data_IF_458887809545
#
_entry.id   IF_458887809545
#
_cell.length_a   1.000
_cell.length_b   1.000
_cell.length_c   1.000
_cell.angle_alpha   90.00
_cell.angle_beta   90.00
_cell.angle_gamma   90.00
#
_symmetry.space_group_name_H-M   'P 1'
#
loop_
_entity.id
_entity.type
_entity.pdbx_description
1 polymer ?
#
# COMPACT_ATOMS: atom_id res chain seq x y z
N UNK A 1 -6.11 -4.47 18.72
CA UNK A 1 -4.70 -4.23 18.94
C UNK A 1 -3.85 -5.29 19.25
N UNK A 2 -4.94 -5.91 19.96
CA UNK A 2 -4.14 -7.60 20.45
C UNK A 2 -3.91 -8.41 19.34
N UNK A 3 -4.38 -8.39 18.06
CA UNK A 3 -4.06 -9.25 16.99
C UNK A 3 -2.95 -8.65 16.24
N UNK A 4 -3.00 -7.35 16.49
CA UNK A 4 -1.59 -6.87 15.72
C UNK A 4 -0.64 -6.86 16.15
N UNK A 5 -0.06 -6.94 17.76
CA UNK A 5 0.98 -7.12 18.75
C UNK A 5 1.56 -8.84 18.39
N UNK A 6 0.03 -9.65 18.07
CA UNK A 6 0.71 -11.21 17.96
C UNK A 6 1.40 -11.41 16.60
N UNK A 7 0.89 -10.10 15.56
CA UNK A 7 1.38 -10.51 14.37
C UNK A 7 3.06 -9.60 14.29
N UNK A 8 3.07 -8.40 15.05
CA UNK A 8 4.29 -7.45 15.33
C UNK A 8 5.40 -8.98 15.97
N UNK A 9 5.10 -9.63 16.69
CA UNK A 9 5.83 -10.34 17.47
C UNK A 9 5.79 -11.75 16.83
N UNK A 10 5.21 -12.06 15.82
CA UNK A 10 5.58 -13.13 15.02
C UNK A 10 6.83 -12.52 13.54
N UNK A 11 6.18 -11.31 13.16
CA UNK A 11 7.48 -11.14 12.76
C UNK A 11 8.56 -10.51 12.97
N UNK A 12 8.99 -10.14 14.34
CA UNK A 12 9.96 -9.71 14.74
C UNK A 12 10.27 -8.26 14.59
N UNK A 13 9.37 -7.76 14.76
CA UNK A 13 8.86 -5.80 14.17
C UNK A 13 9.62 -5.18 15.39
N UNK A 14 10.34 -4.29 15.51
CA UNK A 14 11.10 -3.11 16.36
C UNK A 14 9.27 -2.79 17.15
N UNK A 15 8.91 -2.28 18.25
CA UNK A 15 8.25 -2.36 18.81
C UNK A 15 8.31 -1.06 19.46
N UNK A 16 9.66 -0.40 19.85
CA UNK A 16 9.73 0.52 21.03
C UNK A 16 9.44 1.97 20.42
N UNK A 17 9.19 2.35 18.94
CA UNK A 17 8.58 3.49 18.14
C UNK A 17 7.33 3.66 17.12
N UNK A 18 6.58 2.45 17.95
CA UNK A 18 5.18 2.21 17.54
C UNK A 18 4.14 2.36 18.38
N UNK A 19 3.56 3.43 18.44
CA UNK A 19 1.74 3.80 18.74
C UNK A 19 1.12 3.43 18.36
N UNK A 20 0.06 2.72 18.72
CA UNK A 20 -0.83 2.15 18.25
C UNK A 20 -2.66 2.55 18.50
N UNK A 21 -3.49 3.38 18.00
CA UNK A 21 -4.71 3.67 18.32
C UNK A 21 -6.05 2.94 17.15
N UNK A 22 -6.81 2.54 18.00
CA UNK A 22 -8.15 2.11 17.52
C UNK A 22 -8.95 3.26 17.63
N UNK A 23 -9.18 4.16 16.45
CA UNK A 23 -10.22 5.55 16.26
C UNK A 23 -9.76 5.43 15.00
N UNK A 24 -11.40 6.18 14.70
CA UNK A 24 -11.98 6.17 13.16
C UNK A 24 -12.21 7.76 12.82
N UNK A 25 -12.47 8.72 13.76
CA UNK A 25 -12.99 10.10 13.60
C UNK A 25 -11.86 11.01 13.24
N UNK A 26 -11.75 11.34 12.35
CA UNK A 26 -10.30 12.23 11.51
C UNK A 26 -10.09 13.49 12.69
N UNK A 27 -10.88 13.79 13.12
CA UNK A 27 -11.09 15.12 14.04
C UNK A 27 -10.16 14.66 15.29
N UNK A 28 -10.05 13.41 16.09
CA UNK A 28 -9.69 13.12 17.14
C UNK A 28 -8.35 12.14 16.62
N UNK A 29 -7.96 11.71 15.86
CA UNK A 29 -6.32 11.25 15.02
C UNK A 29 -5.93 12.40 14.86
N UNK A 30 -6.29 13.90 14.35
CA UNK A 30 -5.48 15.24 14.39
C UNK A 30 -4.85 15.86 15.72
N UNK A 31 -5.86 15.78 16.71
CA UNK A 31 -5.87 16.01 18.02
C UNK A 31 -4.20 15.00 18.80
N UNK A 32 -4.61 13.39 18.36
CA UNK A 32 -3.08 12.94 18.80
C UNK A 32 -2.27 13.01 17.96
N UNK A 33 -1.94 13.72 16.21
CA UNK A 33 -0.93 13.38 15.98
C UNK A 33 -0.29 15.00 16.62
N UNK A 34 -1.08 16.15 16.58
CA UNK A 34 -0.81 17.16 17.08
C UNK A 34 -0.11 17.31 18.48
N UNK A 35 -0.48 16.45 19.44
CA UNK A 35 -0.32 16.07 21.16
C UNK A 35 1.19 15.28 20.96
N UNK A 36 1.35 14.03 19.56
CA UNK A 36 2.30 13.33 20.10
C UNK A 36 3.12 13.04 19.08
N UNK A 37 3.26 14.30 17.55
CA UNK A 37 4.10 14.36 16.91
C UNK A 37 4.61 13.94 15.92
N UNK A 38 4.43 12.12 15.39
CA UNK A 38 4.94 11.73 14.54
C UNK A 38 5.15 11.93 13.82
N UNK A 39 6.33 11.27 13.21
CA UNK A 39 6.92 11.58 11.65
C UNK A 39 6.20 10.91 10.69
N UNK A 40 5.72 9.75 11.14
CA UNK A 40 4.84 8.84 10.09
C UNK A 40 3.50 8.45 10.76
N UNK A 41 2.52 8.79 9.93
CA UNK A 41 0.90 7.87 10.64
C UNK A 41 1.02 7.22 9.46
N UNK A 42 0.56 6.02 9.73
CA UNK A 42 -0.74 4.79 9.13
C UNK A 42 -2.24 4.53 9.24
N UNK A 43 -2.90 4.99 8.19
CA UNK A 43 -4.24 5.36 8.87
C UNK A 43 -5.03 3.81 7.42
N UNK A 44 -5.48 2.73 8.31
CA UNK A 44 -5.42 1.15 8.15
C UNK A 44 -6.95 1.32 8.50
N UNK A 45 -8.28 1.31 7.67
CA UNK A 45 -8.06 1.97 6.12
C UNK A 45 -8.56 3.05 5.65
N UNK A 46 -8.37 4.03 5.00
CA UNK A 46 -9.07 5.29 4.81
C UNK A 46 -10.79 4.72 4.70
N UNK A 47 -11.32 3.64 4.11
CA UNK A 47 -12.49 3.81 4.20
C UNK A 47 -13.45 3.71 5.20
N UNK A 48 -12.70 3.21 6.63
CA UNK A 48 -13.23 3.03 7.65
C UNK A 48 -13.40 5.01 8.76
N UNK A 49 -12.66 5.45 8.20
CA UNK A 49 -12.49 6.99 8.45
C UNK A 49 -13.77 7.58 8.14
N UNK A 50 -13.90 8.31 9.51
CA UNK A 50 -14.98 9.22 9.31
C UNK A 50 -14.74 10.99 9.74
N UNK A 51 -15.27 11.75 8.83
CA UNK A 51 -15.43 13.47 9.65
C UNK A 51 -16.96 13.61 9.96
N UNK A 52 -16.85 14.18 11.21
CA UNK A 52 -18.44 14.19 12.05
C UNK A 52 -19.08 15.60 11.72
N UNK A 53 -18.61 16.13 11.00
CA UNK A 53 -19.27 17.26 9.97
C UNK A 53 -19.71 17.13 8.89
N UNK A 54 -20.36 15.42 8.63
CA UNK A 54 -20.18 14.82 6.81
C UNK A 54 -21.59 13.98 7.38
N UNK A 55 -22.66 14.25 7.18
CA UNK A 55 -23.97 12.95 7.19
C UNK A 55 -23.52 11.79 6.16
N UNK A 56 -22.62 11.46 5.75
CA UNK A 56 -22.61 10.53 4.62
C UNK A 56 -22.16 9.33 5.57
N UNK A 57 -22.08 8.26 4.87
CA UNK A 57 -21.69 7.13 5.52
C UNK A 57 -20.10 6.60 5.34
N UNK A 58 -19.61 5.81 6.49
CA UNK A 58 -18.09 5.67 6.09
C UNK A 58 -17.96 4.92 5.06
N UNK A 59 -16.78 4.96 4.08
CA UNK A 59 -16.50 4.01 2.90
C UNK A 59 -17.29 5.00 1.82
N UNK A 60 -18.40 5.74 1.73
CA UNK A 60 -18.83 6.56 0.50
C UNK A 60 -17.82 7.41 0.44
N UNK A 61 -18.16 7.36 -1.11
CA UNK A 61 -16.90 8.10 -1.90
C UNK A 61 -16.74 9.69 -1.65
N UNK A 62 -17.84 10.07 -1.08
CA UNK A 62 -17.99 11.74 -0.20
C UNK A 62 -17.26 11.23 1.42
N UNK A 63 -17.03 10.88 1.96
CA UNK A 63 -16.50 10.59 3.35
C UNK A 63 -15.18 10.29 2.65
N UNK A 64 -14.52 9.14 1.67
CA UNK A 64 -13.31 9.05 1.72
C UNK A 64 -12.56 10.20 1.21
N UNK A 65 -12.96 10.86 0.48
CA UNK A 65 -12.22 12.25 -0.46
C UNK A 65 -12.10 13.40 0.35
N UNK A 66 -13.42 13.21 1.27
CA UNK A 66 -13.12 14.53 2.37
C UNK A 66 -11.96 14.51 3.73
N UNK A 67 -12.12 13.17 3.75
CA UNK A 67 -11.25 12.70 4.89
C UNK A 67 -9.63 12.76 4.24
N UNK A 68 -9.86 11.81 3.07
CA UNK A 68 -8.03 12.14 2.56
C UNK A 68 -7.60 13.52 1.89
N UNK A 69 -8.59 14.62 2.06
CA UNK A 69 -8.33 15.86 1.96
C UNK A 69 -7.81 16.55 3.02
N UNK A 70 -8.46 15.98 4.11
CA UNK A 70 -8.56 16.51 5.34
C UNK A 70 -7.00 15.91 5.75
N UNK A 71 -6.57 14.58 5.60
CA UNK A 71 -5.12 14.26 5.91
C UNK A 71 -3.97 14.94 5.25
N UNK A 72 -4.53 15.29 4.06
CA UNK A 72 -3.56 15.52 3.29
C UNK A 72 -3.01 17.05 3.53
N UNK A 73 -3.81 17.64 3.77
CA UNK A 73 -3.99 19.38 4.56
C UNK A 73 -3.13 18.94 5.58
N UNK A 74 -3.55 17.86 6.96
CA UNK A 74 -2.73 17.99 8.16
C UNK A 74 -1.27 17.38 7.91
N UNK A 75 -0.96 16.73 6.79
CA UNK A 75 0.45 15.95 6.67
C UNK A 75 1.24 17.66 6.50
N UNK A 76 1.08 18.08 5.46
CA UNK A 76 1.05 19.45 5.15
C UNK A 76 1.69 20.71 6.14
N UNK A 77 0.84 20.70 7.01
CA UNK A 77 0.51 21.34 8.50
C UNK A 77 1.75 21.48 9.29
N UNK A 78 1.84 19.98 9.83
CA UNK A 78 2.90 19.47 10.66
C UNK A 78 4.09 18.64 10.21
N UNK A 79 4.67 18.97 8.72
CA UNK A 79 5.28 18.23 7.95
C UNK A 79 5.63 17.05 8.51
N UNK A 80 4.67 16.06 8.53
CA UNK A 80 4.66 15.02 8.77
C UNK A 80 4.10 14.16 7.44
N UNK A 81 4.71 12.42 7.43
CA UNK A 81 4.22 12.03 6.60
C UNK A 81 2.69 11.11 6.59
N UNK A 82 2.07 11.20 6.13
CA UNK A 82 0.79 9.93 6.18
C UNK A 82 0.38 8.61 4.97
N UNK A 83 0.46 8.18 5.23
CA UNK A 83 -0.03 6.75 4.65
C UNK A 83 -1.45 6.45 4.32
N UNK A 84 -1.63 6.49 3.77
CA UNK A 84 -3.41 6.10 3.54
C UNK A 84 -3.23 4.64 3.11
N UNK A 85 -3.99 3.48 3.59
CA UNK A 85 -4.00 2.28 3.22
C UNK A 85 -5.52 1.91 2.93
N UNK A 86 -5.90 1.83 1.34
CA UNK A 86 -7.05 1.93 1.14
C UNK A 86 -7.30 0.34 0.25
N UNK A 87 -8.37 -0.33 0.20
CA UNK A 87 -8.54 -1.37 -0.67
C UNK A 87 -9.34 -1.15 -1.48
N UNK A 88 -8.76 -2.22 -3.01
CA UNK A 88 -9.45 -1.99 -4.26
C UNK A 88 -10.07 -2.98 -4.48
N UNK A 89 -11.98 -2.71 -4.54
CA UNK A 89 -12.95 -3.87 -4.69
C UNK A 89 -12.54 -4.43 -6.65
N UNK A 90 -13.09 -5.62 -6.62
CA UNK A 90 -12.85 -6.14 -7.70
C UNK A 90 -13.72 -5.48 -8.85
N UNK A 91 -14.28 -4.93 -8.31
CA UNK A 91 -15.97 -4.83 -9.07
C UNK A 91 -15.45 -2.66 -9.72
N UNK A 92 -14.59 -2.12 -9.15
CA UNK A 92 -14.49 -0.93 -9.44
C UNK A 92 -15.56 -0.18 -8.90
N UNK A 93 -16.53 -0.27 -8.44
CA UNK A 93 -17.25 0.51 -8.26
C UNK A 93 -17.56 1.47 -6.81
N UNK A 94 -16.66 1.40 -5.21
CA UNK A 94 -16.51 2.35 -4.62
C UNK A 94 -15.68 2.81 -4.65
N UNK A 95 -15.41 4.50 -4.15
CA UNK A 95 -14.65 5.55 -4.15
C UNK A 95 -13.15 4.89 -3.86
N UNK A 96 -12.58 4.30 -5.38
CA UNK A 96 -11.68 3.95 -5.53
C UNK A 96 -10.43 4.57 -5.91
N UNK A 97 -9.34 4.32 -5.83
CA UNK A 97 -7.76 5.05 -5.98
C UNK A 97 -8.10 6.14 -6.98
N UNK A 98 -8.83 6.05 -8.05
CA UNK A 98 -9.08 7.23 -8.88
C UNK A 98 -9.51 9.22 -8.11
N UNK A 99 -9.99 8.41 -7.05
CA UNK A 99 -10.48 9.47 -6.28
C UNK A 99 -9.45 10.46 -5.41
N UNK A 100 -8.61 9.24 -5.81
CA UNK A 100 -7.76 9.72 -3.96
C UNK A 100 -6.58 10.81 -4.67
N UNK A 101 -6.21 9.45 -5.96
CA UNK A 101 -4.97 9.72 -7.00
C UNK A 101 -4.53 11.15 -7.36
N UNK A 102 -5.32 12.06 -7.57
CA UNK A 102 -5.55 13.42 -7.91
C UNK A 102 -5.23 14.50 -6.31
N UNK A 103 -5.22 13.90 -5.47
CA UNK A 103 -5.11 14.43 -4.06
C UNK A 103 -4.02 14.33 -3.35
N UNK A 104 -3.37 12.94 -3.59
CA UNK A 104 -2.04 12.69 -2.78
C UNK A 104 -1.12 12.88 -3.74
N UNK A 105 0.19 12.93 -2.95
CA UNK A 105 1.51 13.13 -3.62
C UNK A 105 2.15 11.58 -4.45
N UNK A 106 1.90 10.81 -3.38
CA UNK A 106 2.43 9.47 -3.63
C UNK A 106 1.07 8.18 -4.25
N UNK A 107 1.06 7.22 -5.23
CA UNK A 107 0.31 6.43 -5.22
C UNK A 107 1.14 5.50 -5.54
N UNK A 108 0.40 3.87 -4.36
CA UNK A 108 1.13 2.66 -5.18
C UNK A 108 0.47 1.81 -4.70
N UNK A 109 0.15 0.62 -6.02
CA UNK A 109 -0.37 -0.39 -5.64
C UNK A 109 0.34 -2.04 -5.05
N UNK A 110 -0.27 -2.61 -4.18
CA UNK A 110 0.22 -3.64 -3.84
C UNK A 110 -0.73 -4.77 -4.78
N UNK A 111 -0.97 -5.36 -5.48
CA UNK A 111 -1.33 -6.29 -6.38
C UNK A 111 -0.74 -7.97 -6.04
N UNK A 112 -1.89 -8.80 -5.80
CA UNK A 112 -1.98 -10.26 -5.08
C UNK A 112 -2.08 -10.95 -6.21
N UNK A 113 -1.61 -11.63 -7.42
CA UNK A 113 -2.28 -12.70 -8.32
C UNK A 113 -2.93 -13.43 -7.19
N UNK A 114 -4.16 -14.42 -7.75
CA UNK A 114 -4.61 -15.27 -7.14
C UNK A 114 -3.99 -16.77 -7.45
N UNK A 115 -3.62 -17.81 -6.16
CA UNK A 115 -2.81 -18.47 -6.26
C UNK A 115 -0.89 -18.35 -6.23
N UNK A 116 -1.22 -17.27 -6.30
CA UNK A 116 0.72 -16.53 -5.90
C UNK A 116 1.10 -16.80 -4.80
N UNK A 117 2.48 -17.13 -4.11
CA UNK A 117 2.76 -16.22 -3.32
C UNK A 117 3.85 -15.10 -3.27
N UNK A 118 3.96 -14.64 -4.36
CA UNK A 118 4.25 -13.30 -4.88
C UNK A 118 3.23 -12.01 -4.81
N UNK A 119 3.65 -10.53 -4.50
CA UNK A 119 3.19 -10.05 -4.64
C UNK A 119 4.05 -8.74 -5.11
N UNK A 120 3.38 -7.85 -6.22
CA UNK A 120 3.71 -6.66 -6.51
C UNK A 120 3.71 -5.49 -6.14
N UNK A 121 4.45 -4.70 -6.32
CA UNK A 121 4.45 -3.24 -5.65
C UNK A 121 4.58 -2.33 -6.85
N UNK A 122 3.90 -1.56 -7.53
CA UNK A 122 3.88 -0.67 -8.38
C UNK A 122 3.32 1.00 -8.58
N UNK A 123 4.34 1.28 -8.49
CA UNK A 123 4.16 3.10 -8.46
C UNK A 123 3.44 3.29 -9.62
N UNK A 124 1.94 4.15 -8.97
CA UNK A 124 1.55 4.89 -10.43
C UNK A 124 1.10 6.27 -9.87
N UNK A 125 1.42 6.72 -9.49
CA UNK A 125 1.70 8.26 -9.22
C UNK A 125 3.12 8.43 -8.38
N UNK A 126 3.90 9.61 -7.96
CA UNK A 126 4.65 10.01 -7.78
C UNK A 126 5.16 11.47 -8.05
N UNK A 127 4.94 12.02 -7.05
CA UNK A 127 5.60 13.59 -7.48
C UNK A 127 6.73 14.36 -7.40
N UNK A 128 7.62 13.15 -6.75
CA UNK A 128 8.78 13.51 -6.47
C UNK A 128 10.21 12.78 -7.06
N UNK A 129 9.65 11.81 -7.63
CA UNK A 129 10.08 11.01 -9.33
C UNK A 129 9.67 9.99 -9.97
N UNK A 130 10.33 9.08 -10.47
CA UNK A 130 9.33 8.12 -11.15
C UNK A 130 8.64 7.21 -11.23
N UNK A 131 8.08 7.15 -11.93
CA UNK A 131 6.60 5.73 -11.04
C UNK A 131 6.28 4.70 -11.89
N UNK A 132 7.79 4.22 -12.57
CA UNK A 132 8.05 2.81 -13.55
C UNK A 132 8.19 2.06 -12.47
N UNK A 133 8.36 1.93 -11.43
CA UNK A 133 9.25 1.14 -10.43
C UNK A 133 7.97 0.07 -10.32
N UNK A 134 8.89 -1.40 -9.88
CA UNK A 134 7.97 -2.29 -9.44
C UNK A 134 8.82 -3.23 -8.71
N UNK A 135 8.40 -3.27 -7.97
CA UNK A 135 9.13 -4.42 -6.37
C UNK A 135 8.19 -5.40 -6.79
N UNK A 136 8.91 -6.43 -6.55
CA UNK A 136 8.59 -8.42 -5.98
C UNK A 136 8.89 -8.67 -4.59
N UNK A 137 7.76 -8.88 -3.95
CA UNK A 137 8.38 -9.73 -3.03
C UNK A 137 7.40 -11.23 -2.81
N UNK A 138 8.33 -11.96 -2.16
CA UNK A 138 7.50 -13.65 -1.56
C UNK A 138 7.11 -13.30 -0.28
N UNK A 139 5.59 -14.26 -0.53
CA UNK A 139 5.04 -14.07 1.15
C UNK A 139 5.76 -15.05 1.70
N UNK A 140 6.33 -15.05 2.90
CA UNK A 140 6.61 -15.93 3.81
C UNK A 140 6.53 -16.32 4.79
N UNK A 141 6.43 -16.98 6.00
CA UNK A 141 5.69 -17.16 7.15
C UNK A 141 6.52 -16.08 8.14
N UNK A 142 7.64 -15.19 7.89
CA UNK A 142 8.41 -14.15 8.42
C UNK A 142 7.79 -12.85 7.89
N UNK A 143 6.88 -13.07 7.02
CA UNK A 143 6.54 -11.81 5.94
C UNK A 143 6.59 -11.53 4.59
N UNK A 144 6.68 -10.58 4.18
CA UNK A 144 7.44 -10.23 3.11
C UNK A 144 8.92 -10.41 2.39
N UNK A 145 9.52 -10.88 1.77
CA UNK A 145 10.91 -10.59 1.52
C UNK A 145 11.03 -10.33 -0.24
N UNK A 146 11.70 -9.32 -0.31
CA UNK A 146 12.14 -9.12 -1.72
C UNK A 146 12.51 -9.84 -2.37
N UNK A 147 12.26 -9.91 -3.58
CA UNK A 147 12.70 -10.93 -4.55
C UNK A 147 13.60 -10.24 -5.13
N UNK A 148 15.36 -10.22 -5.01
CA UNK A 148 15.89 -9.31 -5.54
C UNK A 148 16.57 -9.84 -7.31
N UNK A 149 16.15 -10.83 -7.93
CA UNK A 149 16.19 -11.21 -9.15
C UNK A 149 15.01 -11.88 -9.83
N UNK A 150 13.99 -11.05 -10.36
CA UNK A 150 12.68 -11.49 -10.57
C UNK A 150 12.75 -12.45 -11.38
N UNK A 151 13.62 -12.24 -12.65
CA UNK A 151 13.63 -13.07 -14.18
C UNK A 151 13.32 -14.50 -13.71
N UNK A 152 14.29 -14.89 -12.05
CA UNK A 152 14.55 -16.54 -11.55
C UNK A 152 13.00 -16.78 -11.40
N UNK A 153 12.17 -15.93 -11.26
CA UNK A 153 10.45 -16.64 -11.16
C UNK A 153 10.02 -16.94 -12.27
N UNK A 154 10.55 -16.28 -13.59
CA UNK A 154 9.45 -16.18 -14.72
C UNK A 154 10.83 -17.35 -15.88
N UNK A 155 11.90 -17.86 -15.23
CA UNK A 155 12.15 -18.72 -15.85
C UNK A 155 11.65 -20.12 -15.61
N UNK A 156 11.19 -20.59 -16.24
CA UNK A 156 11.34 -21.96 -15.68
C UNK A 156 12.41 -23.19 -16.36
N UNK A 157 13.09 -23.44 -15.24
CA UNK A 157 14.79 -24.22 -15.21
C UNK A 157 13.81 -25.46 -14.79
N UNK A 158 13.02 -26.02 -15.74
CA UNK A 158 13.45 -27.28 -16.10
C UNK A 158 14.50 -28.12 -16.32
N UNK A 159 14.90 -29.50 -15.85
CA UNK A 159 16.12 -30.10 -16.13
C UNK A 159 16.50 -30.97 -17.18
N UNK A 160 15.12 -30.21 -18.37
CA UNK A 160 15.00 -30.90 -19.77
C UNK A 160 14.67 -29.64 -20.70
N UNK A 161 15.36 -29.36 -21.14
CA UNK A 161 15.00 -28.64 -22.46
C UNK A 161 13.66 -28.88 -23.10
N UNK A 162 12.81 -27.83 -23.20
CA UNK A 162 11.20 -28.44 -23.59
C UNK A 162 11.20 -27.52 -25.18
N UNK A 163 11.03 -28.57 -26.08
CA UNK A 163 11.10 -28.05 -27.50
C UNK A 163 10.18 -27.17 -27.83
N UNK A 164 10.28 -25.82 -28.03
CA UNK A 164 9.34 -24.47 -27.98
C UNK A 164 9.10 -23.69 -26.90
N UNK A 165 9.94 -24.04 -25.90
CA UNK A 165 10.61 -22.86 -25.15
C UNK A 165 11.35 -22.03 -25.28
N UNK A 166 11.30 -20.90 -25.50
CA UNK A 166 12.07 -19.41 -25.37
C UNK A 166 12.65 -18.67 -25.01
N UNK A 167 13.35 -18.41 -24.36
CA UNK A 167 13.73 -17.25 -22.90
C UNK A 167 13.82 -15.78 -23.92
N UNK A 168 12.70 -14.88 -23.82
CA UNK A 168 12.55 -13.42 -23.51
C UNK A 168 12.89 -12.83 -23.24
N UNK A 169 12.62 -11.31 -23.78
CA UNK A 169 13.29 -10.11 -22.78
C UNK A 169 11.50 -9.26 -22.94
N UNK A 170 11.01 -9.01 -21.57
CA UNK A 170 9.68 -8.01 -21.79
C UNK A 170 10.27 -7.14 -20.74
N UNK A 171 9.29 -5.75 -20.81
CA UNK A 171 9.60 -4.28 -20.39
C UNK A 171 8.30 -4.49 -19.57
N UNK A 172 8.58 -4.08 -17.92
CA UNK A 172 7.78 -4.19 -16.75
C UNK A 172 8.16 -2.84 -16.56
N UNK A 173 7.39 -1.92 -16.99
CA UNK A 173 7.80 -0.30 -16.82
C UNK A 173 9.21 -0.04 -17.35
N UNK A 174 10.28 0.00 -16.80
CA UNK A 174 11.68 0.59 -16.93
C UNK A 174 12.42 -0.67 -16.81
N UNK A 175 11.94 -2.44 -16.10
CA UNK A 175 12.57 -3.03 -16.17
C UNK A 175 12.43 -4.07 -16.73
N UNK A 176 13.63 -4.63 -17.50
CA UNK A 176 13.87 -5.45 -18.28
C UNK A 176 13.34 -6.88 -17.50
N UNK A 177 12.66 -7.91 -17.87
CA UNK A 177 12.26 -8.87 -17.10
C UNK A 177 12.89 -10.38 -18.30
N UNK A 178 13.41 -11.17 -17.97
CA UNK A 178 13.41 -12.23 -18.93
C UNK A 178 12.18 -13.47 -18.38
N UNK A 179 11.64 -14.06 -19.71
CA UNK A 179 10.34 -14.38 -19.13
C UNK A 179 10.48 -15.86 -20.01
N UNK A 180 10.10 -16.75 -19.63
CA UNK A 180 10.10 -18.27 -20.62
C UNK A 180 8.63 -18.43 -21.00
#
# INVERSE_FOLDING_TARGET
>A
LQQLALRAKRLQLPMEHLSVAAETRAEVIAQLVERQRPKVVILDSIQVMQMEALDSTPGSVTQVRETASFFTRLAKQHDIVIVLVGHITKEGGIAGPKVLEHMIDCFMMLDSPAGSRYRTLRGHKNRFGAVNELGIFAMTDLGMKEVANPSAIFLQRGDVDSPGSIATVTWEGTRPLLVE
#
